data_IF_673663849150
#
_entry.id   IF_673663849150
#
_cell.length_a   1.000
_cell.length_b   1.000
_cell.length_c   1.000
_cell.angle_alpha   90.00
_cell.angle_beta   90.00
_cell.angle_gamma   90.00
#
_symmetry.space_group_name_H-M   'P 1'
#
loop_
_entity.id
_entity.type
_entity.pdbx_description
1 polymer ?
#
# COMPACT_ATOMS: atom_id res chain seq x y z
N UNK A 1 6.23 -32.12 -41.09
CA UNK A 1 5.59 -31.10 -40.39
C UNK A 1 6.61 -29.95 -39.09
N UNK A 2 6.41 -29.53 -39.80
CA UNK A 2 8.04 -28.19 -39.40
C UNK A 2 7.95 -27.95 -37.76
N UNK A 3 8.52 -27.69 -36.80
CA UNK A 3 8.77 -27.28 -35.75
C UNK A 3 8.03 -26.39 -35.48
N UNK A 4 8.29 -25.10 -36.52
CA UNK A 4 8.45 -24.17 -36.74
C UNK A 4 6.61 -23.67 -36.24
N UNK A 5 5.80 -24.80 -36.51
CA UNK A 5 4.14 -24.47 -36.21
C UNK A 5 4.07 -25.09 -34.65
N UNK A 6 5.14 -26.09 -34.45
CA UNK A 6 4.54 -26.40 -32.75
C UNK A 6 5.11 -24.81 -31.95
N UNK A 7 6.00 -24.40 -32.56
CA UNK A 7 6.86 -23.46 -31.63
C UNK A 7 5.87 -22.09 -31.90
N UNK A 8 5.16 -21.72 -33.07
CA UNK A 8 3.93 -20.79 -32.89
C UNK A 8 3.05 -21.09 -32.38
N UNK A 9 2.75 -22.09 -31.77
CA UNK A 9 1.43 -22.70 -31.31
C UNK A 9 1.58 -22.39 -29.37
N UNK A 10 2.74 -22.75 -29.04
CA UNK A 10 3.45 -22.78 -27.53
C UNK A 10 3.68 -20.89 -27.25
N UNK A 11 4.65 -20.32 -28.16
CA UNK A 11 4.04 -18.62 -28.36
C UNK A 11 2.87 -18.57 -28.03
N UNK A 12 1.68 -18.66 -28.60
CA UNK A 12 0.16 -18.21 -28.57
C UNK A 12 -0.40 -18.54 -27.32
N UNK A 13 -0.07 -19.61 -26.71
CA UNK A 13 -0.28 -20.79 -25.79
C UNK A 13 0.40 -19.98 -24.72
N UNK A 14 1.62 -19.69 -24.63
CA UNK A 14 2.20 -18.69 -23.20
C UNK A 14 1.58 -17.23 -23.42
N UNK A 15 1.33 -16.65 -24.37
CA UNK A 15 0.76 -15.12 -24.30
C UNK A 15 -0.38 -15.25 -24.21
N UNK A 16 -1.42 -15.86 -24.51
CA UNK A 16 -3.05 -16.29 -23.85
C UNK A 16 -3.10 -16.42 -22.45
N UNK A 17 -1.61 -17.39 -21.95
CA UNK A 17 -1.56 -17.52 -20.49
C UNK A 17 -0.94 -16.72 -19.45
N UNK A 18 -0.29 -15.54 -20.31
CA UNK A 18 0.39 -14.58 -19.35
C UNK A 18 -0.89 -13.46 -19.93
N UNK A 19 -1.55 -13.10 -21.02
CA UNK A 19 -2.97 -12.43 -20.84
C UNK A 19 -3.99 -12.86 -19.39
N UNK A 20 -4.12 -14.41 -19.70
CA UNK A 20 -5.01 -14.55 -18.72
C UNK A 20 -4.31 -14.35 -16.95
N UNK A 21 -3.24 -14.43 -17.32
CA UNK A 21 -2.97 -13.46 -15.71
C UNK A 21 -2.63 -12.62 -15.40
N UNK A 22 -2.71 -11.61 -16.79
CA UNK A 22 -3.01 -9.95 -16.17
C UNK A 22 -4.54 -9.67 -16.45
N UNK A 23 -5.46 -10.52 -16.65
CA UNK A 23 -6.74 -10.59 -16.08
C UNK A 23 -7.35 -10.91 -15.39
N UNK A 24 -6.79 -11.64 -14.35
CA UNK A 24 -6.72 -12.14 -12.21
C UNK A 24 -6.76 -10.91 -11.92
N UNK A 25 -7.91 -10.44 -11.41
CA UNK A 25 -8.07 -9.97 -9.76
C UNK A 25 -6.63 -9.30 -9.65
N UNK A 26 -7.22 -7.62 -9.34
CA UNK A 26 -6.39 -6.44 -8.75
C UNK A 26 -5.58 -7.43 -7.59
N UNK A 27 -4.68 -7.59 -7.50
CA UNK A 27 -3.37 -8.30 -6.60
C UNK A 27 -4.23 -7.92 -5.05
N UNK A 28 -4.65 -8.84 -4.57
CA UNK A 28 -5.27 -8.51 -3.13
C UNK A 28 -4.57 -7.65 -2.23
N UNK A 29 -3.68 -7.35 -2.62
CA UNK A 29 -3.19 -5.97 -1.99
C UNK A 29 -3.59 -4.46 -2.34
N UNK A 30 -3.71 -4.35 -3.56
CA UNK A 30 -4.35 -3.05 -4.17
C UNK A 30 -5.15 -2.81 -3.52
N UNK A 31 -6.43 -3.89 -3.52
CA UNK A 31 -7.52 -3.46 -3.00
C UNK A 31 -7.87 -2.94 -1.60
N UNK A 32 -6.71 -3.44 -0.33
CA UNK A 32 -6.35 -2.97 0.59
C UNK A 32 -6.03 -2.07 1.04
N UNK A 33 -4.62 -2.08 0.11
CA UNK A 33 -4.10 -0.35 0.18
C UNK A 33 -5.39 0.47 -0.13
N UNK A 34 -5.92 0.54 -1.20
CA UNK A 34 -6.64 1.43 -1.48
C UNK A 34 -8.00 1.91 -0.49
N UNK A 35 -8.32 0.50 0.75
CA UNK A 35 -9.14 0.75 1.09
C UNK A 35 -8.96 1.92 2.99
N UNK A 36 -7.43 1.27 2.83
CA UNK A 36 -6.71 1.79 4.11
C UNK A 36 -6.25 3.16 3.39
N UNK A 37 -5.86 3.82 2.39
CA UNK A 37 -5.91 5.06 1.96
C UNK A 37 -7.08 5.79 2.01
N UNK A 38 -7.67 5.45 1.87
CA UNK A 38 -9.44 5.51 1.98
C UNK A 38 -9.58 6.37 3.31
N UNK A 39 -9.26 5.38 4.31
CA UNK A 39 -9.26 4.72 5.71
C UNK A 39 -8.74 6.68 6.41
N UNK A 40 -6.98 6.66 6.22
CA UNK A 40 -6.38 7.46 5.97
C UNK A 40 -6.52 8.72 6.08
N UNK A 41 -7.43 9.49 4.97
CA UNK A 41 -7.84 10.47 4.35
C UNK A 41 -9.54 11.06 4.93
N UNK A 42 -9.85 10.11 5.42
CA UNK A 42 -11.23 10.30 6.53
C UNK A 42 -10.48 10.36 7.76
N UNK A 43 -9.62 10.20 8.25
CA UNK A 43 -9.06 10.23 9.59
C UNK A 43 -8.36 11.39 10.02
N UNK A 44 -7.56 11.68 8.98
CA UNK A 44 -7.26 12.90 9.02
C UNK A 44 -7.90 14.08 8.81
N UNK A 45 -8.94 13.83 8.04
CA UNK A 45 -9.69 14.79 8.01
C UNK A 45 -10.60 15.70 9.13
N UNK A 46 -11.27 14.07 9.79
CA UNK A 46 -12.00 14.26 11.31
C UNK A 46 -10.87 14.66 12.19
N UNK A 47 -9.70 14.27 12.15
CA UNK A 47 -8.66 15.38 12.98
C UNK A 47 -8.26 16.64 13.41
N UNK A 48 -8.34 16.93 11.47
CA UNK A 48 -8.06 18.35 11.75
C UNK A 48 -9.13 19.44 11.92
N UNK A 49 -10.54 18.37 12.03
CA UNK A 49 -11.84 19.35 12.77
C UNK A 49 -11.78 18.96 14.11
N UNK A 50 -11.49 17.73 14.94
CA UNK A 50 -10.84 17.58 16.17
C UNK A 50 -10.00 18.76 16.87
N UNK A 51 -8.66 19.30 16.24
CA UNK A 51 -8.12 19.60 16.52
C UNK A 51 -8.87 21.19 17.21
N UNK A 52 -9.71 21.71 16.36
CA UNK A 52 -10.45 23.16 16.76
C UNK A 52 -11.60 22.53 17.84
N UNK A 53 -11.61 21.33 18.57
CA UNK A 53 -12.72 21.11 19.73
C UNK A 53 -11.83 21.60 20.69
N UNK A 54 -10.51 21.17 20.49
CA UNK A 54 -9.58 21.17 21.73
C UNK A 54 -10.04 19.93 23.00
N UNK A 55 -10.46 19.18 22.22
CA UNK A 55 -10.50 17.26 23.43
C UNK A 55 -9.26 16.77 23.12
N UNK A 56 -8.72 16.91 24.12
CA UNK A 56 -7.11 16.11 23.63
C UNK A 56 -7.34 14.77 23.67
N UNK A 57 -8.41 13.92 24.27
CA UNK A 57 -8.66 12.73 24.29
C UNK A 57 -8.84 12.04 22.83
N UNK A 58 -9.56 12.97 22.32
CA UNK A 58 -10.15 12.49 21.05
C UNK A 58 -8.99 12.41 20.34
N UNK A 59 -8.37 13.77 20.35
CA UNK A 59 -7.28 13.70 19.06
C UNK A 59 -6.54 12.54 19.25
N UNK A 60 -6.29 13.03 20.94
CA UNK A 60 -4.49 11.20 20.75
C UNK A 60 -4.94 10.31 20.03
N UNK A 61 -6.42 9.76 20.83
CA UNK A 61 -7.01 8.55 20.11
C UNK A 61 -7.05 8.63 18.53
N UNK A 62 -7.71 9.91 18.28
CA UNK A 62 -7.65 9.48 16.10
C UNK A 62 -6.26 9.15 15.49
N UNK A 63 -5.17 10.38 16.75
CA UNK A 63 -4.09 10.01 16.11
C UNK A 63 -3.22 9.43 16.05
N UNK A 64 -3.48 8.19 17.53
CA UNK A 64 -2.94 7.20 17.70
C UNK A 64 -3.56 5.84 16.87
N UNK A 65 -4.91 6.08 16.13
CA UNK A 65 -5.61 5.68 15.38
C UNK A 65 -4.84 5.84 13.49
N UNK A 66 -5.02 7.10 13.20
CA UNK A 66 -3.40 7.63 11.93
C UNK A 66 -2.55 6.69 11.76
N UNK A 67 -1.61 6.87 13.18
CA UNK A 67 -0.60 6.15 12.90
C UNK A 67 -0.61 4.50 12.78
N UNK A 68 -1.51 3.82 13.18
CA UNK A 68 -1.97 2.39 12.74
C UNK A 68 -2.05 2.19 11.48
N UNK A 69 -3.24 3.12 10.56
CA UNK A 69 -3.02 2.73 9.35
C UNK A 69 -2.15 3.43 8.92
N UNK A 70 -1.43 4.47 9.09
CA UNK A 70 0.24 4.03 8.55
C UNK A 70 0.87 3.10 8.27
N UNK A 71 1.31 2.97 9.28
CA UNK A 71 1.91 1.32 10.02
C UNK A 71 1.07 0.01 9.07
N UNK A 72 -0.21 -0.55 9.20
CA UNK A 72 -0.52 -0.89 8.12
C UNK A 72 -0.60 -0.92 6.53
N UNK A 73 -1.05 0.06 6.08
CA UNK A 73 -0.13 0.65 4.52
C UNK A 73 1.54 0.45 4.37
N UNK A 74 2.19 0.59 5.21
CA UNK A 74 3.40 0.26 4.92
C UNK A 74 3.42 -1.15 5.20
N UNK A 75 3.39 -2.05 6.01
CA UNK A 75 3.24 -3.11 5.88
C UNK A 75 2.79 -3.74 4.55
N UNK A 76 2.08 -3.20 4.17
CA UNK A 76 1.73 -3.88 3.08
C UNK A 76 1.88 -3.47 1.97
N UNK A 77 3.06 -2.36 1.67
CA UNK A 77 3.58 -2.15 0.61
C UNK A 77 4.60 -2.65 0.35
N UNK A 78 5.16 -2.70 1.99
CA UNK A 78 6.59 -3.92 1.83
C UNK A 78 6.27 -5.35 1.37
N UNK A 79 5.02 -5.57 2.07
CA UNK A 79 4.82 -7.40 1.37
C UNK A 79 4.53 -7.06 -0.18
N UNK A 80 3.60 -6.36 -0.82
CA UNK A 80 3.62 -6.40 -2.27
C UNK A 80 5.04 -6.18 -2.83
N UNK A 81 5.65 -5.36 -2.84
CA UNK A 81 6.91 -4.97 -3.18
C UNK A 81 7.79 -6.29 -3.12
N UNK A 82 8.18 -6.69 -2.07
CA UNK A 82 8.41 -8.17 -2.06
C UNK A 82 7.97 -9.56 -3.01
N UNK A 83 6.64 -9.35 -2.86
CA UNK A 83 6.00 -10.27 -3.74
C UNK A 83 6.50 -10.21 -5.26
N UNK A 84 6.20 -8.67 -5.52
CA UNK A 84 6.45 -8.32 -6.77
C UNK A 84 8.29 -8.65 -7.73
N UNK A 85 9.45 -8.34 -6.54
CA UNK A 85 10.65 -8.61 -6.79
C UNK A 85 10.69 -9.85 -6.85
N UNK A 86 9.86 -11.07 -5.87
CA UNK A 86 10.25 -12.27 -6.02
C UNK A 86 11.53 -12.40 -4.47
N UNK A 87 11.76 -11.75 -4.25
CA UNK A 87 12.64 -11.75 -2.77
C UNK A 87 12.40 -11.79 -1.52
N UNK A 88 12.80 -12.31 -0.61
CA UNK A 88 12.69 -12.74 0.98
C UNK A 88 13.34 -11.88 1.47
N UNK A 89 14.05 -10.79 1.09
CA UNK A 89 14.86 -9.64 1.61
C UNK A 89 14.02 -8.33 1.74
N UNK A 90 13.51 -8.45 2.82
CA UNK A 90 12.47 -7.16 3.33
C UNK A 90 13.52 -6.13 3.55
N UNK A 91 14.44 -6.11 4.36
CA UNK A 91 15.64 -4.77 4.66
C UNK A 91 15.57 -3.96 3.27
N UNK A 92 15.79 -4.43 2.42
CA UNK A 92 15.86 -3.83 0.96
C UNK A 92 15.26 -3.12 0.26
N UNK A 93 13.77 -3.73 0.78
CA UNK A 93 12.59 -3.23 0.30
C UNK A 93 11.35 -2.49 1.18
N UNK A 94 11.83 -2.45 2.67
CA UNK A 94 11.62 -1.83 3.59
C UNK A 94 11.63 -0.95 3.90
N UNK A 95 12.82 -0.18 3.70
CA UNK A 95 14.00 1.29 3.53
C UNK A 95 13.15 2.44 3.31
N UNK A 96 12.76 2.51 2.15
CA UNK A 96 11.99 3.51 1.46
C UNK A 96 10.56 3.73 2.08
N UNK A 97 9.81 2.89 2.05
CA UNK A 97 8.08 2.71 2.93
C UNK A 97 8.31 3.08 4.55
N UNK A 98 9.29 2.72 4.86
CA UNK A 98 9.81 2.94 6.31
C UNK A 98 9.99 4.87 6.42
N UNK A 99 10.97 5.31 5.62
CA UNK A 99 11.31 6.45 5.48
C UNK A 99 10.08 7.50 5.34
N UNK A 100 8.94 6.86 4.41
CA UNK A 100 7.82 7.89 3.87
C UNK A 100 6.79 7.10 5.21
N UNK A 101 6.66 6.30 6.12
CA UNK A 101 6.02 6.18 7.14
C UNK A 101 6.45 7.45 8.33
N UNK A 102 7.62 7.54 8.45
CA UNK A 102 8.38 8.45 9.30
C UNK A 102 7.78 9.97 8.90
N UNK A 103 7.85 10.22 7.34
CA UNK A 103 7.74 11.97 6.75
C UNK A 103 6.30 11.75 7.46
N UNK A 104 5.26 10.83 6.93
CA UNK A 104 3.69 11.31 7.20
C UNK A 104 4.00 11.27 8.31
N UNK A 105 4.35 10.86 9.47
CA UNK A 105 4.17 10.90 10.92
C UNK A 105 4.37 12.45 11.03
N UNK A 106 5.69 12.42 10.93
CA UNK A 106 6.21 14.00 11.35
C UNK A 106 5.11 15.34 10.62
N UNK A 107 4.43 15.31 9.50
CA UNK A 107 3.84 15.87 9.03
C UNK A 107 2.53 16.20 9.83
N UNK A 108 2.01 14.64 10.49
CA UNK A 108 0.77 14.92 10.78
C UNK A 108 1.08 15.30 12.66
N UNK A 109 2.54 15.16 13.79
CA UNK A 109 2.51 16.17 14.46
C UNK A 109 2.68 17.57 13.91
N UNK A 110 3.62 18.03 13.44
CA UNK A 110 3.36 19.81 12.60
C UNK A 110 2.21 19.93 12.14
N UNK A 111 1.54 19.26 12.00
CA UNK A 111 -0.23 20.34 11.76
C UNK A 111 -0.80 20.09 13.01
N UNK A 112 -0.24 19.78 13.97
CA UNK A 112 -0.91 19.84 15.58
C UNK A 112 0.17 21.06 16.36
N UNK A 113 1.01 21.33 15.79
CA UNK A 113 1.66 22.53 16.62
C UNK A 113 1.55 24.67 15.74
N UNK A 114 1.01 23.73 14.60
CA UNK A 114 0.09 25.06 14.10
C UNK A 114 -1.14 26.01 13.99
#
# INVERSE_FOLDING_TARGET
MSDLTKQKQWATQMNKARHAQTKKRLPFSKLELNKIEQQIKKSERDFKKLIRSKNIQEIRTTLDYIISLHADKTALCIKRDAELLNTDNLELVSRSHTETYIENCQDLIRSIEK
#
